data_IF_473412698407
#
_entry.id   IF_473412698407
#
_cell.length_a   1.000
_cell.length_b   1.000
_cell.length_c   1.000
_cell.angle_alpha   90.00
_cell.angle_beta   90.00
_cell.angle_gamma   90.00
#
_symmetry.space_group_name_H-M   'P 1'
#
loop_
_entity.id
_entity.type
_entity.pdbx_description
1 polymer ?
#
# COMPACT_ATOMS: atom_id res chain seq x y z
N UNK A 1 -0.34 19.61 -3.52
CA UNK A 1 -0.32 18.59 -2.24
C UNK A 1 -1.80 19.06 -1.55
N UNK A 2 -2.08 18.32 -1.42
CA UNK A 2 -4.06 18.35 -0.74
C UNK A 2 -4.11 17.28 0.75
N UNK A 3 -4.53 17.42 1.53
CA UNK A 3 -4.82 16.63 2.87
C UNK A 3 -5.91 15.90 2.76
N UNK A 4 -5.89 14.63 3.55
CA UNK A 4 -7.03 13.74 3.21
C UNK A 4 -8.23 14.52 4.18
N UNK A 5 -9.45 14.60 3.73
CA UNK A 5 -10.16 14.62 4.30
C UNK A 5 -10.96 16.46 3.37
N UNK A 6 -9.77 17.20 2.66
CA UNK A 6 -9.92 18.39 2.29
C UNK A 6 -10.71 18.37 1.09
N UNK A 7 -11.70 18.86 1.17
CA UNK A 7 -13.00 19.37 -0.15
C UNK A 7 -12.37 20.01 -1.66
N UNK A 8 -11.96 18.97 -2.45
CA UNK A 8 -11.46 19.00 -3.78
C UNK A 8 -12.47 19.64 -4.82
N UNK A 9 -14.03 19.08 -4.75
CA UNK A 9 -15.20 19.51 -6.05
C UNK A 9 -16.20 19.79 -4.75
N UNK A 10 -17.54 20.65 -5.38
CA UNK A 10 -18.30 20.86 -4.60
C UNK A 10 -19.93 20.70 -5.63
N UNK A 11 -20.27 19.64 -5.85
CA UNK A 11 -21.47 19.23 -6.87
C UNK A 11 -22.27 20.33 -6.35
N UNK A 12 -23.29 20.57 -7.31
CA UNK A 12 -25.03 21.17 -7.06
C UNK A 12 -25.37 20.44 -5.78
N UNK A 13 -25.98 21.53 -4.70
CA UNK A 13 -26.73 20.22 -3.80
C UNK A 13 -27.64 20.84 -3.18
N UNK A 14 -28.22 21.54 -4.26
CA UNK A 14 -29.73 22.25 -3.61
C UNK A 14 -30.95 20.85 -3.82
N UNK A 15 -30.66 20.17 -4.73
CA UNK A 15 -32.22 18.92 -4.93
C UNK A 15 -31.76 18.16 -3.67
N UNK A 16 -30.11 17.23 -3.38
CA UNK A 16 -30.00 16.92 -2.57
C UNK A 16 -30.66 17.54 -0.86
N UNK A 17 -30.05 18.81 -0.55
CA UNK A 17 -30.65 19.15 0.27
C UNK A 17 -32.23 19.16 0.74
N UNK A 18 -33.09 19.54 -0.57
CA UNK A 18 -34.59 19.12 -0.43
C UNK A 18 -35.05 17.85 -0.22
N UNK A 19 -34.07 16.82 -0.68
CA UNK A 19 -34.61 15.01 -0.70
C UNK A 19 -34.11 15.39 0.94
N UNK A 20 -33.12 15.41 1.87
CA UNK A 20 -32.88 15.50 3.07
C UNK A 20 -34.11 16.39 4.00
N UNK A 21 -33.94 17.06 3.68
CA UNK A 21 -35.40 17.83 4.61
C UNK A 21 -36.49 17.37 3.94
N UNK A 22 -36.85 16.70 3.25
CA UNK A 22 -38.13 16.10 3.12
C UNK A 22 -37.89 14.98 3.70
N UNK A 23 -36.80 13.71 3.85
CA UNK A 23 -36.70 12.55 4.26
C UNK A 23 -36.72 12.75 6.16
N UNK A 24 -36.26 13.93 6.67
CA UNK A 24 -36.34 14.75 8.03
C UNK A 24 -37.80 14.60 8.17
N UNK A 25 -38.57 15.97 7.42
CA UNK A 25 -40.18 15.73 8.30
C UNK A 25 -40.60 14.54 8.15
N UNK A 26 -40.41 13.78 7.12
CA UNK A 26 -41.05 12.28 6.87
C UNK A 26 -41.03 11.44 8.47
N UNK A 27 -39.32 11.39 8.82
CA UNK A 27 -39.12 10.94 9.72
C UNK A 27 -39.87 11.31 11.59
N UNK A 28 -40.08 12.68 11.25
CA UNK A 28 -40.76 13.30 12.20
C UNK A 28 -42.13 13.36 12.07
N UNK A 29 -42.56 13.20 11.39
CA UNK A 29 -43.95 12.88 11.46
C UNK A 29 -44.45 11.18 11.95
N UNK A 30 -43.27 10.37 11.41
CA UNK A 30 -43.49 8.99 11.77
C UNK A 30 -43.41 8.75 13.36
N UNK A 31 -42.07 9.62 13.98
CA UNK A 31 -42.36 9.71 15.19
C UNK A 31 -43.25 10.41 16.34
N UNK A 32 -43.61 10.79 15.60
CA UNK A 32 -45.28 11.52 16.34
C UNK A 32 -46.29 10.73 16.25
N UNK A 33 -46.46 10.00 14.93
CA UNK A 33 -47.59 8.57 15.02
C UNK A 33 -47.05 7.39 15.93
N UNK A 34 -45.65 7.11 15.78
CA UNK A 34 -45.48 5.85 16.87
C UNK A 34 -45.43 6.51 18.52
N UNK A 35 -45.12 7.43 19.04
CA UNK A 35 -45.65 8.17 20.35
C UNK A 35 -47.18 8.27 20.40
N UNK A 36 -48.38 8.33 19.76
CA UNK A 36 -49.56 8.21 19.54
C UNK A 36 -49.49 7.03 19.68
N UNK A 37 -49.22 6.03 19.12
CA UNK A 37 -49.94 4.32 18.62
C UNK A 37 -49.21 3.93 20.02
N UNK A 38 -48.07 4.53 21.00
CA UNK A 38 -47.39 3.84 21.95
C UNK A 38 -48.22 4.24 23.44
N UNK A 39 -48.80 5.77 23.20
CA UNK A 39 -49.87 6.18 24.49
C UNK A 39 -51.03 5.54 24.39
N UNK A 40 -51.44 5.08 23.03
CA UNK A 40 -52.77 4.43 22.96
C UNK A 40 -52.67 2.64 23.97
N UNK A 41 -51.42 1.77 22.95
CA UNK A 41 -50.96 0.56 23.36
C UNK A 41 -50.78 1.03 24.68
N UNK A 42 -50.23 1.46 25.86
CA UNK A 42 -50.50 1.68 26.66
C UNK A 42 -51.41 1.94 27.87
N UNK A 43 -52.46 2.87 27.10
CA UNK A 43 -53.61 3.10 27.45
C UNK A 43 -54.53 1.58 27.93
N UNK A 44 -54.49 0.90 26.58
CA UNK A 44 -55.06 -0.17 26.06
C UNK A 44 -54.63 -1.38 27.46
N UNK A 45 -53.45 -1.78 27.33
CA UNK A 45 -52.77 -2.48 28.72
C UNK A 45 -52.72 -2.14 29.66
N UNK A 46 -53.33 -0.89 30.38
CA UNK A 46 -53.70 -0.78 31.71
C UNK A 46 -55.28 -1.14 31.81
N UNK A 47 -56.28 -0.81 31.02
CA UNK A 47 -57.53 -0.58 30.92
C UNK A 47 -57.63 -2.28 31.34
N UNK A 48 -57.02 -3.28 30.53
CA UNK A 48 -56.98 -4.82 30.44
C UNK A 48 -56.79 -5.40 31.87
N UNK A 49 -55.97 -4.82 32.26
CA UNK A 49 -55.88 -4.70 34.03
C UNK A 49 -57.03 -4.57 34.58
N UNK A 50 -57.90 -4.14 34.37
CA UNK A 50 -59.22 -3.88 35.25
C UNK A 50 -60.57 -4.51 34.25
N UNK A 51 -60.54 -5.01 33.05
CA UNK A 51 -61.30 -6.25 32.48
C UNK A 51 -62.02 -4.59 31.73
N UNK A 52 -61.44 -3.40 31.56
CA UNK A 52 -62.06 -2.13 31.13
C UNK A 52 -61.81 -2.26 29.50
N UNK A 53 -61.19 -3.29 28.96
CA UNK A 53 -61.01 -3.80 27.42
C UNK A 53 -60.93 -5.48 27.07
N UNK A 54 -61.30 -5.30 25.65
CA UNK A 54 -61.32 -6.79 25.17
C UNK A 54 -59.73 -7.12 25.22
N UNK A 55 -58.88 -8.69 25.25
CA UNK A 55 -57.55 -8.77 25.43
C UNK A 55 -57.47 -8.65 24.00
N UNK A 56 -58.23 -8.82 22.87
CA UNK A 56 -58.21 -8.51 21.39
C UNK A 56 -57.52 -7.02 21.10
N UNK A 57 -58.69 -5.94 21.58
CA UNK A 57 -58.59 -4.69 21.43
C UNK A 57 -57.12 -4.26 21.86
N UNK A 58 -56.54 -4.80 23.05
CA UNK A 58 -55.06 -4.66 23.82
C UNK A 58 -54.16 -4.90 22.92
N UNK A 59 -54.49 -6.16 22.34
CA UNK A 59 -53.25 -7.11 21.09
C UNK A 59 -52.95 -6.03 19.91
N UNK A 60 -54.52 -5.39 19.46
CA UNK A 60 -54.40 -4.80 18.28
C UNK A 60 -53.57 -3.20 18.34
N UNK A 61 -54.04 -2.67 19.60
CA UNK A 61 -53.74 -1.51 19.76
C UNK A 61 -51.94 -1.45 19.88
N UNK A 62 -51.42 -2.74 20.32
CA UNK A 62 -50.21 -3.10 20.64
C UNK A 62 -49.03 -3.42 18.94
N UNK A 63 -50.17 -4.20 18.35
CA UNK A 63 -49.77 -4.56 16.82
C UNK A 63 -49.47 -3.23 16.37
N UNK A 64 -50.72 -1.96 16.24
CA UNK A 64 -50.25 -1.07 15.34
C UNK A 64 -49.23 -0.18 16.37
N UNK A 65 -48.67 -0.35 17.28
CA UNK A 65 -47.50 0.47 17.86
C UNK A 65 -46.09 0.03 17.13
N UNK A 66 -46.23 -1.69 17.40
CA UNK A 66 -44.91 -2.35 17.09
C UNK A 66 -45.00 -1.94 15.35
N UNK A 67 -46.47 -1.29 14.82
CA UNK A 67 -45.77 -1.26 12.97
C UNK A 67 -45.80 0.19 13.02
N UNK A 68 -45.81 0.95 13.51
CA UNK A 68 -45.67 2.22 13.87
C UNK A 68 -44.13 2.93 14.46
N UNK A 69 -43.81 1.93 14.95
CA UNK A 69 -42.33 1.77 15.87
C UNK A 69 -41.11 1.33 14.42
N UNK A 70 -41.70 0.20 13.51
CA UNK A 70 -40.94 -0.09 12.48
C UNK A 70 -41.17 0.94 11.17
N UNK A 71 -42.08 1.52 11.17
CA UNK A 71 -42.14 2.64 10.23
C UNK A 71 -40.80 3.80 10.01
N UNK A 72 -41.23 4.50 11.57
CA UNK A 72 -39.59 4.99 12.61
C UNK A 72 -38.11 4.84 11.74
N UNK A 73 -38.18 3.57 11.95
CA UNK A 73 -37.36 2.45 11.80
C UNK A 73 -36.60 3.14 9.74
N UNK A 74 -37.57 2.65 9.58
CA UNK A 74 -37.80 2.80 7.91
C UNK A 74 -37.18 4.27 7.39
N UNK A 75 -38.30 5.08 7.97
CA UNK A 75 -37.47 6.60 8.08
C UNK A 75 -36.09 6.99 8.27
N UNK A 76 -36.11 7.19 9.30
CA UNK A 76 -34.47 6.65 9.65
C UNK A 76 -33.45 6.40 8.48
N UNK A 77 -33.71 5.36 8.73
CA UNK A 77 -32.64 5.02 7.12
C UNK A 77 -32.94 5.46 6.18
N UNK A 78 -34.16 5.62 5.53
CA UNK A 78 -34.35 6.84 4.63
C UNK A 78 -33.77 8.15 4.48
N UNK A 79 -33.87 8.92 5.68
CA UNK A 79 -32.68 9.95 5.95
C UNK A 79 -31.48 9.89 6.20
N UNK A 80 -30.82 8.46 6.58
CA UNK A 80 -29.53 8.37 6.49
C UNK A 80 -29.29 8.17 4.82
N UNK A 81 -29.38 7.81 4.18
CA UNK A 81 -29.70 7.32 2.75
C UNK A 81 -29.37 8.70 2.18
N UNK A 82 -30.71 10.05 2.51
CA UNK A 82 -30.88 11.32 1.66
C UNK A 82 -28.92 12.23 2.75
N UNK A 83 -28.91 11.97 3.82
CA UNK A 83 -27.65 12.41 4.17
C UNK A 83 -26.44 12.03 3.62
N UNK A 84 -26.09 10.79 3.07
CA UNK A 84 -25.21 9.78 2.80
C UNK A 84 -24.92 11.14 0.93
N UNK A 85 -26.39 11.23 0.44
CA UNK A 85 -25.88 11.69 -0.75
C UNK A 85 -25.80 12.94 -0.63
N UNK A 86 -26.14 13.59 0.48
CA UNK A 86 -26.34 15.38 0.39
C UNK A 86 -24.25 15.05 0.81
N UNK A 87 -23.95 14.48 1.73
CA UNK A 87 -22.56 14.54 2.06
C UNK A 87 -21.38 14.55 0.76
N UNK A 88 -21.77 13.34 -0.07
CA UNK A 88 -21.17 13.30 -1.35
C UNK A 88 -21.44 14.39 -2.59
N UNK A 89 -22.03 14.82 -1.90
CA UNK A 89 -21.75 16.52 -3.04
C UNK A 89 -20.46 17.15 -2.93
N UNK A 90 -19.87 17.16 -1.88
CA UNK A 90 -18.74 17.54 -1.60
C UNK A 90 -17.72 16.51 -1.41
N UNK A 91 -17.22 16.27 -2.53
CA UNK A 91 -15.73 15.31 -2.94
C UNK A 91 -14.84 15.78 -2.42
N UNK A 92 -14.44 14.64 -1.85
CA UNK A 92 -12.97 15.23 -0.64
C UNK A 92 -11.99 14.19 -0.84
N UNK A 93 -10.72 14.33 -0.80
CA UNK A 93 -9.45 13.67 -1.08
C UNK A 93 -9.38 12.71 -0.52
N UNK A 94 -9.26 11.49 -0.99
CA UNK A 94 -9.72 10.48 0.12
C UNK A 94 -7.73 9.72 0.63
N UNK A 95 -6.99 10.29 0.52
CA UNK A 95 -5.61 10.11 1.04
C UNK A 95 -4.77 11.47 0.63
N UNK A 96 -3.73 12.13 2.08
CA UNK A 96 -2.79 12.97 1.22
C UNK A 96 -2.14 12.78 -0.13
N UNK A 97 -1.96 13.81 -0.50
CA UNK A 97 -0.81 13.66 -1.65
C UNK A 97 -1.08 14.81 -2.78
N UNK A 98 -0.43 14.53 -3.48
CA UNK A 98 -0.21 15.53 -4.98
C UNK A 98 -1.41 15.14 -6.21
N UNK A 99 -2.29 16.51 -5.95
CA UNK A 99 -3.36 16.25 -6.87
C UNK A 99 -2.49 16.37 -8.16
N UNK A 100 -3.41 15.77 -9.60
CA UNK A 100 -2.90 16.26 -11.15
C UNK A 100 -4.00 17.26 -11.13
N UNK A 101 -3.19 17.50 -13.10
CA UNK A 101 -4.47 18.69 -13.25
C UNK A 101 -6.32 18.31 -13.25
N UNK A 102 -6.81 18.99 -12.81
CA UNK A 102 -8.39 18.51 -12.93
C UNK A 102 -8.59 18.33 -14.57
N UNK A 103 -9.44 17.29 -14.40
CA UNK A 103 -10.19 16.64 -15.73
C UNK A 103 -11.04 17.70 -15.88
N UNK A 104 -11.80 18.10 -15.47
CA UNK A 104 -13.57 19.13 -15.22
C UNK A 104 -13.57 20.45 -14.99
N UNK A 105 -13.76 21.29 -15.95
CA UNK A 105 -13.96 22.61 -15.30
C UNK A 105 -15.14 23.12 -14.66
N UNK A 106 -15.47 24.27 -13.80
CA UNK A 106 -16.16 24.85 -13.29
C UNK A 106 -18.06 24.82 -14.41
N UNK A 107 -19.10 24.20 -13.61
CA UNK A 107 -20.23 24.04 -14.32
C UNK A 107 -20.04 23.39 -15.33
N UNK A 108 -19.20 22.13 -15.12
CA UNK A 108 -19.19 20.83 -16.47
C UNK A 108 -20.17 19.78 -15.53
N UNK A 109 -21.08 19.21 -16.76
CA UNK A 109 -21.84 18.53 -15.79
C UNK A 109 -20.79 17.22 -15.34
N UNK A 110 -20.99 16.19 -14.13
CA UNK A 110 -20.60 15.13 -13.79
C UNK A 110 -21.80 14.03 -13.43
N UNK A 111 -21.19 12.46 -13.66
CA UNK A 111 -22.09 11.61 -13.40
C UNK A 111 -21.84 10.72 -12.25
N UNK A 112 -22.25 10.05 -11.70
CA UNK A 112 -21.70 8.78 -10.85
C UNK A 112 -21.31 7.93 -12.14
N UNK A 113 -20.24 7.23 -11.14
CA UNK A 113 -19.59 5.81 -12.47
C UNK A 113 -19.22 6.58 -13.16
N UNK A 114 -18.39 7.67 -14.20
CA UNK A 114 -18.37 7.84 -15.50
C UNK A 114 -16.79 7.66 -15.15
N UNK A 115 -16.12 6.83 -16.60
CA UNK A 115 -15.26 6.76 -16.59
C UNK A 115 -13.73 7.52 -16.24
N UNK A 116 -14.04 8.47 -16.68
CA UNK A 116 -12.92 9.64 -16.55
C UNK A 116 -13.10 10.09 -14.97
N UNK A 117 -11.68 10.17 -14.22
CA UNK A 117 -11.80 10.28 -13.21
C UNK A 117 -11.77 12.30 -12.84
N UNK A 118 -12.16 12.23 -12.00
CA UNK A 118 -12.07 14.37 -11.51
C UNK A 118 -10.66 15.10 -11.89
N UNK A 119 -9.70 14.25 -10.62
CA UNK A 119 -8.03 14.52 -10.58
C UNK A 119 -7.91 13.20 -9.95
N UNK A 120 -6.17 12.95 -10.10
CA UNK A 120 -5.74 11.93 -9.41
C UNK A 120 -4.65 12.31 -8.61
N UNK A 121 -5.25 11.81 -7.14
CA UNK A 121 -4.35 12.46 -6.23
C UNK A 121 -2.92 10.76 -5.99
N UNK A 122 -1.93 11.05 -6.12
CA UNK A 122 -0.80 10.01 -5.93
C UNK A 122 0.00 10.63 -4.40
N UNK A 123 0.14 9.22 -3.51
CA UNK A 123 0.99 9.37 -2.29
C UNK A 123 2.36 9.42 -3.23
N UNK A 124 3.44 10.30 -2.70
CA UNK A 124 4.47 9.98 -3.11
C UNK A 124 5.25 10.02 -1.73
N UNK A 125 4.67 9.70 -0.82
CA UNK A 125 5.70 9.94 0.73
C UNK A 125 6.33 8.12 0.53
N UNK A 126 6.22 7.45 -0.44
CA UNK A 126 6.92 6.20 -0.57
C UNK A 126 6.38 6.03 -2.13
N UNK A 127 7.52 5.23 -2.99
CA UNK A 127 7.76 4.66 -3.96
C UNK A 127 8.25 3.52 -4.08
N UNK A 128 7.78 2.36 -4.59
CA UNK A 128 7.56 1.13 -5.16
C UNK A 128 8.83 1.02 -6.94
N UNK A 129 9.94 0.37 -6.75
CA UNK A 129 11.25 -0.16 -7.33
C UNK A 129 10.89 -1.51 -7.97
N UNK A 130 10.24 -1.29 -9.13
CA UNK A 130 10.49 -2.93 -9.86
C UNK A 130 11.38 -2.97 -10.28
N UNK A 131 12.33 -4.25 -10.29
CA UNK A 131 13.60 -4.52 -10.41
C UNK A 131 13.71 -6.01 -11.22
N UNK A 132 14.00 -6.08 -12.23
CA UNK A 132 13.98 -6.70 -13.52
C UNK A 132 15.27 -7.50 -13.30
N UNK A 133 15.44 -8.92 -12.54
CA UNK A 133 16.53 -9.82 -12.90
C UNK A 133 16.47 -10.91 -13.42
N UNK A 134 16.94 -11.59 -13.94
CA UNK A 134 17.16 -12.70 -14.44
C UNK A 134 17.01 -13.95 -13.52
N UNK A 135 16.09 -15.29 -13.92
CA UNK A 135 16.23 -16.26 -13.51
C UNK A 135 17.74 -16.88 -12.64
N UNK A 136 18.37 -16.82 -13.98
CA UNK A 136 19.70 -17.39 -13.80
C UNK A 136 20.71 -17.29 -12.42
N UNK A 137 20.54 -15.45 -12.56
CA UNK A 137 20.87 -14.77 -11.33
C UNK A 137 20.34 -15.27 -9.84
N UNK A 138 19.14 -15.49 -10.53
CA UNK A 138 18.57 -15.28 -8.63
C UNK A 138 18.88 -17.28 -8.45
N UNK A 139 19.17 -18.04 -9.59
CA UNK A 139 19.49 -19.10 -9.08
C UNK A 139 20.87 -19.16 -8.26
N UNK A 140 21.61 -18.29 -8.99
CA UNK A 140 23.11 -18.41 -8.66
C UNK A 140 23.36 -17.83 -7.34
N UNK A 141 22.24 -16.90 -6.79
CA UNK A 141 22.00 -16.45 -5.45
C UNK A 141 21.53 -17.60 -4.49
N UNK A 142 20.39 -18.22 -4.90
CA UNK A 142 20.22 -18.99 -4.09
C UNK A 142 21.29 -19.90 -3.58
N UNK A 143 21.71 -20.97 -5.11
CA UNK A 143 22.78 -21.58 -4.70
C UNK A 143 24.40 -21.16 -3.57
N UNK A 144 24.83 -19.33 -3.80
CA UNK A 144 25.45 -19.28 -3.03
C UNK A 144 25.08 -18.99 -1.83
N UNK A 145 23.54 -18.99 -1.28
CA UNK A 145 23.14 -18.90 0.21
C UNK A 145 23.01 -20.35 0.75
N UNK A 146 23.22 -21.08 0.12
CA UNK A 146 23.37 -22.84 0.63
C UNK A 146 24.88 -22.87 1.15
N UNK A 147 25.74 -22.29 0.85
CA UNK A 147 26.91 -22.37 1.39
C UNK A 147 27.60 -22.08 2.57
N UNK A 148 28.30 -23.06 3.31
CA UNK A 148 28.34 -22.66 4.87
C UNK A 148 29.10 -21.17 5.30
N UNK A 149 29.83 -20.92 4.36
CA UNK A 149 30.18 -19.49 4.62
C UNK A 149 29.40 -18.15 4.20
N UNK A 150 28.41 -18.40 3.76
CA UNK A 150 27.86 -17.28 3.59
C UNK A 150 26.57 -16.99 4.05
N UNK A 151 26.45 -15.77 4.47
CA UNK A 151 25.14 -14.87 5.35
C UNK A 151 24.50 -14.47 4.21
N UNK A 152 23.06 -14.34 4.26
CA UNK A 152 21.98 -13.72 3.98
C UNK A 152 22.56 -12.38 4.14
N UNK A 153 22.21 -11.50 3.09
CA UNK A 153 22.30 -10.20 3.21
C UNK A 153 20.86 -9.79 3.68
N UNK A 154 21.12 -8.35 3.68
CA UNK A 154 20.05 -7.30 4.86
C UNK A 154 18.52 -7.41 3.90
N UNK A 155 19.14 -7.63 3.07
CA UNK A 155 17.84 -7.07 2.01
C UNK A 155 17.74 -6.04 1.47
N UNK A 156 18.61 -4.92 2.13
CA UNK A 156 18.46 -3.80 1.65
C UNK A 156 18.76 -3.20 0.34
N UNK A 157 18.14 -2.11 -0.27
CA UNK A 157 18.22 -1.64 -1.54
C UNK A 157 19.27 -0.66 -1.95
N UNK A 158 19.69 -0.22 -2.54
CA UNK A 158 20.40 1.35 -2.78
C UNK A 158 20.06 1.30 -3.99
N UNK A 159 19.69 2.76 -4.48
CA UNK A 159 19.48 3.07 -5.66
C UNK A 159 20.58 4.42 -6.55
N UNK A 160 20.48 4.33 -7.28
CA UNK A 160 21.45 5.23 -8.12
C UNK A 160 20.75 5.87 -9.72
N UNK A 161 20.73 7.16 -9.01
CA UNK A 161 19.33 8.04 -9.88
C UNK A 161 20.08 8.09 -11.45
N UNK A 162 20.10 8.48 -12.33
CA UNK A 162 20.11 8.80 -13.66
C UNK A 162 21.32 9.61 -13.65
N UNK A 163 21.55 10.77 -12.95
CA UNK A 163 22.71 11.67 -12.55
C UNK A 163 23.92 11.15 -12.13
N UNK A 164 23.82 9.86 -11.96
CA UNK A 164 24.87 9.12 -10.77
C UNK A 164 24.75 9.22 -9.47
N UNK A 165 23.92 9.67 -8.90
CA UNK A 165 24.11 10.06 -7.04
C UNK A 165 23.10 9.52 -6.78
N UNK A 166 23.55 8.61 -5.58
CA UNK A 166 23.13 7.95 -4.91
C UNK A 166 22.27 8.54 -3.87
N UNK A 167 21.11 7.37 -4.24
CA UNK A 167 19.71 7.94 -3.25
C UNK A 167 20.24 7.73 -1.56
N UNK A 168 19.50 8.99 -1.00
CA UNK A 168 19.79 9.01 0.43
C UNK A 168 19.29 8.25 1.38
N UNK A 169 17.58 7.39 0.79
CA UNK A 169 17.21 6.42 1.50
C UNK A 169 17.23 5.03 1.39
N UNK A 170 17.69 4.41 2.04
CA UNK A 170 17.90 3.05 1.20
C UNK A 170 16.53 2.34 1.48
N UNK A 171 16.05 1.06 0.38
CA UNK A 171 14.69 0.42 0.35
C UNK A 171 14.62 -0.87 0.74
N UNK A 172 13.81 -1.25 1.30
CA UNK A 172 13.75 -3.04 1.74
C UNK A 172 12.68 -3.23 0.56
N UNK A 173 13.42 -4.57 0.38
CA UNK A 173 12.70 -5.76 -0.83
C UNK A 173 11.58 -6.42 -0.38
N UNK A 174 10.10 -6.38 -0.66
CA UNK A 174 9.50 -6.99 -0.68
C UNK A 174 9.32 -8.11 -1.17
N UNK A 175 9.26 -9.05 -0.73
CA UNK A 175 8.96 -10.69 -1.19
C UNK A 175 8.24 -10.88 -1.47
N UNK A 176 6.78 -10.19 -1.82
CA UNK A 176 5.40 -10.84 -2.22
C UNK A 176 5.59 -11.25 -3.69
N UNK A 177 5.61 -12.82 -4.14
CA UNK A 177 5.12 -13.36 -5.08
C UNK A 177 6.26 -13.21 -6.45
N UNK A 178 7.27 -14.40 -6.02
CA UNK A 178 8.49 -14.78 -7.20
C UNK A 178 7.69 -15.30 -8.27
N UNK A 179 6.93 -14.53 -9.30
CA UNK A 179 6.43 -15.33 -9.73
C UNK A 179 7.65 -14.76 -11.42
N UNK A 180 7.90 -15.56 -12.10
CA UNK A 180 8.64 -15.88 -13.22
C UNK A 180 7.99 -15.44 -14.38
N UNK A 181 8.28 -14.69 -15.18
CA UNK A 181 7.61 -14.56 -16.42
C UNK A 181 7.83 -15.38 -17.68
N UNK A 182 7.50 -15.61 -18.16
CA UNK A 182 7.39 -17.07 -18.97
C UNK A 182 7.86 -16.47 -20.64
N UNK A 183 7.35 -14.86 -20.67
CA UNK A 183 7.98 -14.73 -22.38
C UNK A 183 9.32 -14.29 -22.19
N UNK A 184 10.15 -13.39 -20.69
CA UNK A 184 11.12 -13.23 -20.65
C UNK A 184 12.12 -14.11 -20.14
N UNK A 185 11.52 -14.69 -19.23
CA UNK A 185 12.39 -15.85 -18.01
C UNK A 185 13.20 -15.05 -17.06
N UNK A 186 12.34 -13.49 -16.95
CA UNK A 186 12.52 -12.58 -15.88
C UNK A 186 11.97 -13.07 -14.68
N UNK A 187 12.72 -12.49 -13.57
CA UNK A 187 11.82 -12.72 -11.86
C UNK A 187 11.60 -10.90 -11.85
N UNK A 188 10.42 -10.77 -11.12
CA UNK A 188 10.40 -8.70 -11.12
C UNK A 188 10.60 -9.15 -9.19
N UNK A 189 11.50 -8.34 -9.07
CA UNK A 189 11.45 -7.69 -7.48
C UNK A 189 11.08 -6.53 -7.15
N UNK A 190 10.05 -6.32 -6.03
CA UNK A 190 9.86 -5.23 -5.87
C UNK A 190 10.40 -4.53 -4.68
N UNK A 191 11.04 -3.08 -4.53
CA UNK A 191 11.25 -3.17 -3.45
C UNK A 191 10.73 -1.15 -2.66
N UNK A 192 10.41 -1.28 -1.60
CA UNK A 192 9.84 0.11 -1.03
C UNK A 192 10.87 1.20 -0.77
N UNK A 193 10.73 2.10 -0.84
CA UNK A 193 11.71 3.37 -0.72
C UNK A 193 10.96 4.45 0.02
N UNK A 194 11.08 5.31 1.17
CA UNK A 194 10.77 6.21 1.17
C UNK A 194 11.31 7.09 0.26
N UNK A 195 9.62 8.22 0.56
CA UNK A 195 10.74 9.20 -0.94
C UNK A 195 10.21 10.44 -0.13
N UNK A 196 10.55 11.15 1.53
CA UNK A 196 10.34 12.74 2.31
C UNK A 196 10.29 13.70 1.05
N UNK A 197 11.16 13.98 0.42
CA UNK A 197 11.15 15.14 -0.55
C UNK A 197 11.33 14.98 -1.51
N UNK A 198 9.98 14.08 -2.52
CA UNK A 198 9.37 13.84 -3.43
C UNK A 198 10.44 13.69 -4.77
N UNK A 199 11.45 12.83 -4.49
CA UNK A 199 13.02 12.97 -5.75
C UNK A 199 12.49 12.11 -6.48
N UNK A 200 12.39 11.07 -6.15
CA UNK A 200 11.67 9.75 -6.70
C UNK A 200 9.90 9.90 -7.70
N UNK A 201 10.07 10.04 -8.94
CA UNK A 201 8.98 10.16 -9.33
C UNK A 201 8.69 8.30 -10.10
N UNK A 202 7.36 8.45 -10.34
CA UNK A 202 6.99 7.44 -11.42
C UNK A 202 7.04 7.98 -12.53
N UNK A 203 7.77 6.59 -13.65
CA UNK A 203 8.58 6.22 -14.51
C UNK A 203 9.77 6.41 -14.93
N UNK A 204 10.67 7.14 -13.37
CA UNK A 204 11.97 7.62 -13.97
C UNK A 204 12.95 6.00 -13.54
N UNK A 205 13.86 6.10 -14.41
CA UNK A 205 14.67 4.95 -14.34
C UNK A 205 15.70 5.51 -13.20
N UNK A 206 16.05 3.70 -12.61
CA UNK A 206 17.06 4.10 -11.55
C UNK A 206 17.79 2.67 -11.79
N UNK A 207 18.95 2.69 -11.20
CA UNK A 207 19.97 1.56 -11.16
C UNK A 207 19.63 1.02 -9.16
N UNK A 208 19.20 -0.41 -9.30
CA UNK A 208 18.97 -0.61 -8.06
C UNK A 208 20.50 -1.77 -7.84
N UNK A 209 20.99 -1.61 -6.67
CA UNK A 209 22.18 -2.45 -5.92
C UNK A 209 21.38 -2.96 -4.76
N UNK A 210 21.48 -4.59 -4.46
CA UNK A 210 20.80 -5.24 -4.04
C UNK A 210 21.89 -5.97 -3.50
N UNK A 211 22.37 -5.99 -1.63
CA UNK A 211 23.07 -6.62 -1.08
C UNK A 211 22.72 -7.93 -0.87
N UNK A 212 22.73 -9.03 -1.87
CA UNK A 212 22.04 -10.05 -1.57
C UNK A 212 22.89 -11.46 -0.54
N UNK A 213 24.01 -11.24 -0.51
CA UNK A 213 25.30 -12.14 0.19
C UNK A 213 26.05 -11.32 0.36
N UNK A 214 26.50 -11.99 1.82
CA UNK A 214 28.24 -11.74 2.41
C UNK A 214 29.04 -12.72 2.53
N UNK A 215 30.02 -12.57 1.94
CA UNK A 215 30.77 -13.54 2.57
C UNK A 215 31.91 -13.34 3.34
N UNK A 216 32.08 -14.20 4.37
CA UNK A 216 32.67 -13.65 5.77
C UNK A 216 33.93 -14.14 5.49
N UNK A 217 34.42 -15.36 4.34
CA UNK A 217 35.93 -15.94 4.68
C UNK A 217 36.66 -15.43 2.77
N UNK A 218 35.56 -14.82 2.20
CA UNK A 218 36.10 -14.23 0.98
C UNK A 218 37.23 -12.70 1.34
N UNK A 219 38.51 -12.80 0.62
CA UNK A 219 39.50 -11.79 0.58
C UNK A 219 39.26 -10.63 -0.61
N UNK A 220 39.87 -9.76 -0.13
CA UNK A 220 39.46 -8.67 -1.63
C UNK A 220 41.26 -8.29 -2.03
N UNK A 221 41.50 -8.85 -3.12
CA UNK A 221 43.37 -8.88 -3.36
C UNK A 221 43.04 -7.66 -4.37
N UNK A 222 44.04 -6.83 -4.58
CA UNK A 222 44.15 -5.60 -5.35
C UNK A 222 44.96 -6.45 -6.90
N UNK A 223 44.20 -6.30 -8.10
CA UNK A 223 44.82 -7.41 -9.53
C UNK A 223 46.16 -7.55 -9.11
N UNK A 224 46.57 -6.17 -9.36
CA UNK A 224 48.28 -6.27 -9.29
C UNK A 224 48.81 -6.84 -8.66
N UNK A 225 48.46 -7.34 -7.08
CA UNK A 225 49.37 -8.40 -5.99
C UNK A 225 49.16 -9.89 -6.53
N UNK A 226 48.01 -10.36 -7.61
CA UNK A 226 48.11 -11.87 -8.20
C UNK A 226 48.97 -12.24 -9.56
N UNK A 227 49.89 -12.83 -9.04
CA UNK A 227 50.48 -13.57 -10.21
C UNK A 227 50.13 -14.74 -10.90
N UNK A 228 50.47 -14.96 -11.88
CA UNK A 228 50.53 -16.66 -12.26
C UNK A 228 51.63 -16.80 -12.28
N UNK A 229 51.85 -18.28 -11.99
CA UNK A 229 52.59 -19.09 -12.19
C UNK A 229 52.85 -19.71 -13.84
N UNK A 230 54.08 -20.55 -13.94
CA UNK A 230 54.29 -20.82 -15.55
C UNK A 230 52.94 -21.86 -16.20
N UNK A 231 51.80 -22.64 -15.13
CA UNK A 231 50.72 -23.14 -15.39
C UNK A 231 49.80 -22.37 -15.65
N UNK A 232 50.33 -20.74 -15.66
CA UNK A 232 48.74 -19.54 -16.07
C UNK A 232 48.00 -20.10 -14.00
N UNK A 233 48.06 -20.62 -13.12
CA UNK A 233 47.59 -20.85 -12.24
C UNK A 233 47.80 -19.15 -11.09
N UNK A 234 46.89 -19.15 -10.54
CA UNK A 234 46.68 -17.65 -9.92
C UNK A 234 47.45 -17.93 -8.18
N UNK A 235 48.49 -16.83 -8.40
CA UNK A 235 49.38 -16.96 -7.02
C UNK A 235 49.55 -15.76 -6.48
N UNK A 236 49.54 -15.95 -5.30
CA UNK A 236 49.75 -14.47 -3.93
C UNK A 236 51.21 -14.77 -3.59
N UNK A 237 51.76 -13.84 -3.11
CA UNK A 237 53.22 -13.52 -1.96
C UNK A 237 52.76 -13.48 -1.03
N UNK A 238 53.09 -14.22 0.11
CA UNK A 238 52.61 -13.61 1.40
C UNK A 238 53.61 -13.72 2.40
N UNK A 239 53.71 -12.60 3.47
CA UNK A 239 54.92 -12.28 4.37
C UNK A 239 54.63 -12.96 5.39
N UNK A 240 55.13 -14.03 5.92
CA UNK A 240 55.25 -14.97 6.92
C UNK A 240 55.76 -14.19 8.05
N UNK A 241 55.16 -14.35 9.54
CA UNK A 241 55.89 -14.11 11.07
C UNK A 241 57.33 -13.69 10.81
N UNK A 242 57.73 -14.52 10.20
CA UNK A 242 59.53 -14.48 10.38
C UNK A 242 60.01 -14.04 9.44
N UNK A 243 59.15 -12.98 8.61
CA UNK A 243 59.88 -12.15 7.44
C UNK A 243 60.26 -12.82 6.31
N UNK A 244 59.96 -14.41 6.28
CA UNK A 244 60.00 -15.13 5.03
C UNK A 244 59.00 -15.04 4.14
N UNK A 245 59.09 -15.11 2.80
CA UNK A 245 58.44 -15.30 1.63
C UNK A 245 57.64 -16.37 1.00
N UNK A 246 56.38 -16.60 1.24
CA UNK A 246 55.75 -17.66 0.26
C UNK A 246 54.80 -17.42 -0.38
N UNK A 247 54.95 -18.50 -1.35
CA UNK A 247 54.18 -18.51 -2.29
C UNK A 247 52.87 -19.63 -2.42
N UNK A 248 51.61 -19.06 -1.97
CA UNK A 248 50.74 -19.53 -1.94
C UNK A 248 49.32 -19.52 -3.21
N UNK A 249 49.15 -20.69 -3.92
CA UNK A 249 48.02 -21.11 -4.81
C UNK A 249 46.62 -20.54 -4.41
N UNK A 250 46.02 -19.75 -5.05
CA UNK A 250 44.50 -18.88 -4.54
C UNK A 250 43.75 -19.37 -5.26
N UNK A 251 42.70 -19.54 -5.05
CA UNK A 251 41.74 -19.62 -6.15
C UNK A 251 40.87 -18.28 -5.87
N UNK A 252 40.42 -17.60 -7.79
CA UNK A 252 39.86 -16.29 -7.51
C UNK A 252 38.40 -16.70 -8.22
N UNK A 253 37.88 -16.08 -7.75
CA UNK A 253 35.81 -16.13 -8.30
C UNK A 253 35.63 -15.30 -9.68
N UNK A 254 36.23 -13.74 -8.78
CA UNK A 254 35.86 -12.85 -9.95
C UNK A 254 36.55 -11.78 -10.00
N UNK A 255 36.28 -10.64 -10.63
CA UNK A 255 36.86 -9.28 -10.50
C UNK A 255 35.47 -8.63 -10.16
N UNK A 256 36.22 -7.66 -8.69
CA UNK A 256 35.44 -6.26 -8.57
C UNK A 256 36.19 -5.23 -8.22
N UNK A 257 35.66 -4.08 -9.12
CA UNK A 257 36.40 -3.27 -9.63
C UNK A 257 37.57 -3.12 -9.90
N UNK A 258 38.85 -2.81 -9.21
CA UNK A 258 39.91 -3.36 -9.53
C UNK A 258 40.82 -4.45 -8.62
N UNK A 259 39.99 -4.83 -7.91
CA UNK A 259 40.34 -6.34 -6.99
C UNK A 259 39.88 -7.64 -7.38
N UNK A 260 40.51 -8.36 -6.97
CA UNK A 260 39.94 -10.01 -7.21
C UNK A 260 39.18 -10.62 -5.99
N UNK A 261 38.69 -10.84 -6.04
CA UNK A 261 37.69 -11.77 -4.89
C UNK A 261 38.26 -13.25 -4.82
N UNK A 262 38.84 -13.49 -3.71
CA UNK A 262 39.60 -14.49 -3.57
C UNK A 262 38.48 -15.54 -2.37
N UNK A 263 38.14 -16.10 -2.58
CA UNK A 263 37.71 -17.22 -1.99
C UNK A 263 37.66 -18.48 -0.95
N UNK A 264 39.68 -18.88 -1.66
CA UNK A 264 40.17 -19.78 -1.28
C UNK A 264 42.05 -19.69 -1.18
N UNK A 265 42.71 -19.88 -0.22
CA UNK A 265 44.26 -20.17 -0.29
C UNK A 265 44.92 -19.06 0.35
N UNK A 266 43.95 -18.33 0.98
CA UNK A 266 44.87 -17.26 2.57
C UNK A 266 44.17 -17.44 3.56
#
# INVERSE_FOLDING_TARGET
>A
FVKEGEILYQIDSASYQASFFQAKASLESAKVDAKNAKTKSQRYEELLKFDGTSKQEAEDAKAIYLQAEALVEEKKASLESAKIDLERTNIKAPISGYISISNVTQGALVSANQSDALATIRDTSSVYVDLNQSNTQLLALRKLLTQENIQKGNAEVTLTLSDGSIYEHKGELQLQEIAVDESTGSVTLRAKFPNPKGILLSGMFVKATIQGAIDTKAFLLPQQAVLRDSKANPIVTLLQEDNSIKKQMITIERAIGNKWLVTKGI
#
